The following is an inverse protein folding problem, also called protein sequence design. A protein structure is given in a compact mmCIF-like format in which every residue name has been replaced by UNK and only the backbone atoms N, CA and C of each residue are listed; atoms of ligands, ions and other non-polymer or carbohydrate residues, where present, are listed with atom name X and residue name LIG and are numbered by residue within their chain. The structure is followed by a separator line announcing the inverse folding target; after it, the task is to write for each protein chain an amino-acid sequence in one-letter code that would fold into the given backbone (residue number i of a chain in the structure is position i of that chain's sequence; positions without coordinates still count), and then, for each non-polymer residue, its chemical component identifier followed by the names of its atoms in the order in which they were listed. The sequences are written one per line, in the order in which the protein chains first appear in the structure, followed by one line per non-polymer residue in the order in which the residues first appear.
data_IF_571716592712
#
_entry.id   IF_571716592712
#
_cell.length_a   1.000
_cell.length_b   1.000
_cell.length_c   1.000
_cell.angle_alpha   90.00
_cell.angle_beta   90.00
_cell.angle_gamma   90.00
#
_symmetry.space_group_name_H-M   'P 1'
#
loop_
_entity.id
_entity.type
_entity.pdbx_description
1 polymer ?
#
# COMPACT_ATOMS: atom_id res chain seq x y z
N UNK A 1 16.35 14.64 43.43
CA UNK A 1 16.48 13.30 42.04
C UNK A 1 16.66 12.14 42.93
N UNK A 2 15.05 11.56 42.93
CA UNK A 2 15.21 9.53 42.88
C UNK A 2 16.23 8.97 42.58
N UNK A 3 17.36 8.47 42.58
CA UNK A 3 17.82 7.36 42.48
C UNK A 3 17.04 6.70 41.16
N UNK A 4 17.20 6.89 40.08
CA UNK A 4 16.89 6.05 39.31
C UNK A 4 16.88 4.49 39.28
N UNK A 5 15.76 3.88 39.66
CA UNK A 5 15.69 2.29 39.86
C UNK A 5 15.97 1.72 38.69
N UNK A 6 16.86 0.75 38.42
CA UNK A 6 16.84 0.06 36.93
C UNK A 6 16.64 -1.04 37.33
N UNK A 7 15.14 -1.22 36.57
CA UNK A 7 14.58 -1.90 36.13
C UNK A 7 15.36 -3.50 35.25
N UNK A 8 15.23 -4.62 35.81
CA UNK A 8 15.55 -5.73 34.67
C UNK A 8 14.78 -5.76 33.19
N UNK A 9 13.64 -5.60 33.70
CA UNK A 9 12.11 -5.63 32.36
C UNK A 9 11.59 -4.44 32.51
N UNK A 10 10.86 -3.64 31.36
CA UNK A 10 9.73 -3.12 31.16
C UNK A 10 8.83 -3.95 30.20
N UNK A 11 7.80 -4.20 30.81
CA UNK A 11 6.71 -4.76 30.29
C UNK A 11 5.18 -3.85 29.88
N UNK A 12 4.94 -2.98 28.67
CA UNK A 12 3.57 -2.42 28.78
C UNK A 12 2.57 -2.86 27.57
N UNK A 13 1.06 -2.35 27.54
CA UNK A 13 0.46 -1.73 26.48
C UNK A 13 -0.24 -1.09 26.37
N UNK A 14 0.87 -0.35 25.42
CA UNK A 14 0.47 1.57 25.09
C UNK A 14 -0.64 1.59 24.40
N UNK A 15 -1.62 2.74 24.41
CA UNK A 15 -2.62 3.13 24.35
C UNK A 15 -1.74 3.28 22.34
N UNK A 16 -3.35 2.43 22.12
CA UNK A 16 -3.60 2.12 20.16
C UNK A 16 -4.41 3.56 19.75
N UNK A 17 -3.82 4.60 19.63
CA UNK A 17 -4.25 6.22 19.05
C UNK A 17 -3.32 6.43 17.90
N UNK A 18 -4.52 5.85 16.36
CA UNK A 18 -3.79 6.24 15.34
C UNK A 18 -3.51 7.60 14.77
N UNK A 19 -2.71 8.33 14.48
CA UNK A 19 -2.49 9.21 13.74
C UNK A 19 -3.56 10.03 13.33
N UNK A 20 -4.51 10.41 12.98
CA UNK A 20 -5.28 10.28 12.47
C UNK A 20 -6.67 11.20 13.49
N UNK A 21 -6.94 10.14 14.23
CA UNK A 21 -7.66 10.14 15.56
C UNK A 21 -7.36 10.98 16.85
N UNK A 22 -5.74 11.32 16.69
CA UNK A 22 -5.01 11.96 18.35
C UNK A 22 -5.82 13.43 18.57
N UNK A 23 -5.95 13.61 19.37
CA UNK A 23 -5.84 15.08 20.02
C UNK A 23 -4.42 15.98 19.39
N UNK A 24 -4.59 17.18 19.72
CA UNK A 24 -3.45 17.88 19.19
C UNK A 24 -2.09 17.71 20.37
N UNK A 25 -2.76 18.03 21.53
CA UNK A 25 -2.12 17.42 22.80
C UNK A 25 -0.83 15.91 22.40
N UNK A 26 -1.66 15.18 22.03
CA UNK A 26 -0.89 13.76 21.58
C UNK A 26 -0.10 14.04 21.07
N UNK A 27 -0.48 14.40 19.28
CA UNK A 27 -0.02 14.75 18.30
C UNK A 27 1.60 15.66 18.59
N UNK A 28 1.48 16.86 19.34
CA UNK A 28 2.59 17.62 19.71
C UNK A 28 3.68 16.72 20.75
N UNK A 29 3.15 15.69 21.53
CA UNK A 29 3.73 14.74 22.82
C UNK A 29 4.55 13.92 21.55
N UNK A 30 4.26 13.08 20.64
CA UNK A 30 4.72 12.18 19.53
C UNK A 30 5.75 13.19 18.74
N UNK A 31 5.30 14.04 17.90
CA UNK A 31 6.54 15.25 17.69
C UNK A 31 7.43 15.74 18.33
N UNK A 32 7.47 15.88 19.96
CA UNK A 32 8.29 16.32 20.46
C UNK A 32 9.42 15.02 21.25
N UNK A 33 8.73 13.84 21.17
CA UNK A 33 9.51 12.51 21.55
C UNK A 33 10.56 12.25 20.56
N UNK A 34 10.27 12.19 19.10
CA UNK A 34 11.20 12.25 18.28
C UNK A 34 12.07 13.07 18.26
N UNK A 35 12.03 14.86 18.62
CA UNK A 35 13.01 15.33 18.60
C UNK A 35 12.82 16.23 17.11
N UNK A 36 11.21 16.68 16.79
CA UNK A 36 10.92 16.98 15.69
C UNK A 36 11.10 16.03 14.13
N UNK A 37 11.84 15.47 13.76
CA UNK A 37 12.22 14.34 12.86
C UNK A 37 10.90 14.44 12.01
N UNK A 38 11.60 14.55 10.90
CA UNK A 38 10.58 14.81 9.66
C UNK A 38 9.65 13.69 9.38
N UNK A 39 8.63 13.63 9.43
CA UNK A 39 7.30 13.04 8.95
C UNK A 39 6.96 12.57 10.65
N UNK A 40 7.82 12.74 11.76
CA UNK A 40 6.93 11.64 12.80
C UNK A 40 5.27 12.34 13.12
N UNK A 41 4.63 13.47 12.76
CA UNK A 41 2.93 13.98 12.68
C UNK A 41 2.34 12.80 12.05
N UNK A 42 2.86 11.75 11.33
CA UNK A 42 1.86 10.80 11.09
C UNK A 42 1.88 9.48 11.46
N UNK A 43 3.31 9.45 12.72
CA UNK A 43 2.97 8.32 13.48
C UNK A 43 1.59 8.26 14.27
N UNK A 44 1.55 6.82 14.87
CA UNK A 44 0.79 6.42 15.63
C UNK A 44 1.25 6.83 17.55
N UNK A 45 0.18 7.29 18.43
CA UNK A 45 0.65 7.43 19.73
C UNK A 45 1.49 6.23 20.25
N UNK A 46 1.44 5.17 19.64
CA UNK A 46 2.11 4.48 20.46
C UNK A 46 3.65 4.05 20.27
N UNK A 47 3.78 4.96 18.91
CA UNK A 47 5.36 5.10 18.79
C UNK A 47 6.22 5.89 20.03
N UNK A 48 5.57 6.99 20.56
CA UNK A 48 6.02 7.80 21.67
C UNK A 48 6.71 6.74 22.31
N UNK A 49 6.32 5.76 23.27
CA UNK A 49 6.22 4.94 23.87
C UNK A 49 7.68 4.27 23.82
N UNK A 50 7.70 3.83 22.37
CA UNK A 50 9.10 2.93 21.92
C UNK A 50 10.26 4.04 22.01
N UNK A 51 10.28 5.14 21.87
CA UNK A 51 11.20 5.99 21.47
C UNK A 51 11.77 6.69 23.50
N UNK A 52 10.60 6.93 24.34
CA UNK A 52 10.98 6.95 25.47
C UNK A 52 11.41 5.90 26.39
N UNK A 53 10.84 4.58 26.10
CA UNK A 53 11.97 3.34 26.34
C UNK A 53 12.86 3.23 25.73
N UNK A 54 13.49 3.74 24.41
CA UNK A 54 14.72 3.74 24.01
C UNK A 54 15.41 4.57 24.37
N UNK A 55 15.11 5.76 24.94
CA UNK A 55 16.29 6.49 25.55
C UNK A 55 16.10 6.40 27.03
N UNK A 56 15.56 5.70 27.70
CA UNK A 56 15.47 5.08 29.26
C UNK A 56 16.47 4.03 29.54
N UNK A 57 16.69 3.03 28.36
CA UNK A 57 17.43 1.84 28.53
C UNK A 57 18.54 2.12 28.24
N UNK A 58 19.03 3.02 27.23
CA UNK A 58 20.41 3.45 27.21
C UNK A 58 21.37 3.16 28.56
N UNK A 59 22.63 2.55 28.25
CA UNK A 59 23.63 2.19 29.29
C UNK A 59 23.03 1.16 30.22
N UNK A 60 22.21 0.69 29.82
CA UNK A 60 21.48 -0.88 31.19
C UNK A 60 21.72 -2.12 29.95
N UNK A 61 21.03 -3.27 30.64
CA UNK A 61 20.97 -4.24 30.44
C UNK A 61 19.51 -4.55 30.54
N UNK A 62 18.52 -3.32 30.77
CA UNK A 62 17.14 -3.56 30.78
C UNK A 62 16.48 -4.06 29.43
N UNK A 63 15.90 -5.18 29.29
CA UNK A 63 14.82 -5.73 28.00
C UNK A 63 13.15 -4.75 28.43
N UNK A 64 12.72 -5.11 27.05
CA UNK A 64 11.43 -4.04 27.03
C UNK A 64 10.89 -4.84 25.97
N UNK A 65 9.41 -5.24 26.38
CA UNK A 65 7.98 -5.84 25.39
C UNK A 65 7.10 -4.45 25.30
N UNK A 66 6.75 -4.49 24.01
CA UNK A 66 5.09 -3.91 23.94
C UNK A 66 4.60 -4.30 23.14
N UNK A 67 3.21 -4.62 23.57
CA UNK A 67 2.12 -4.96 22.53
C UNK A 67 1.82 -3.88 21.71
N UNK A 68 1.43 -3.60 20.45
CA UNK A 68 1.28 -2.50 19.88
C UNK A 68 0.40 -3.29 18.43
N UNK A 69 0.08 -1.76 17.68
CA UNK A 69 -0.86 -2.11 16.72
C UNK A 69 0.48 -2.91 15.69
N UNK A 70 0.06 -3.23 14.61
CA UNK A 70 0.81 -3.85 13.21
C UNK A 70 1.47 -2.58 12.39
N UNK A 71 0.80 -1.36 12.82
CA UNK A 71 1.15 -0.53 11.84
C UNK A 71 2.93 0.23 12.28
N UNK A 72 3.10 -0.16 12.74
CA UNK A 72 4.33 0.30 13.55
C UNK A 72 5.62 -0.52 12.94
N UNK A 73 4.93 -1.59 12.21
CA UNK A 73 6.24 -2.65 11.49
C UNK A 73 5.49 -2.36 9.79
N UNK A 74 4.59 -1.51 9.58
CA UNK A 74 4.36 -1.62 8.31
C UNK A 74 4.01 -0.52 7.63
N UNK A 75 3.98 -0.15 6.25
CA UNK A 75 3.61 1.15 5.53
C UNK A 75 5.60 2.12 5.59
N UNK A 76 4.34 3.33 5.83
CA UNK A 76 5.54 5.02 6.02
C UNK A 76 6.01 5.04 7.85
N UNK A 77 5.73 4.54 8.72
CA UNK A 77 5.67 4.10 10.16
C UNK A 77 6.99 3.67 10.61
N UNK A 78 7.16 2.41 9.59
CA UNK A 78 8.24 1.71 10.02
C UNK A 78 9.60 2.36 9.81
N UNK A 79 9.91 3.12 8.60
CA UNK A 79 10.99 3.63 8.64
C UNK A 79 11.70 4.80 9.22
N UNK A 80 10.22 5.39 9.91
CA UNK A 80 10.37 6.47 10.60
C UNK A 80 10.70 5.86 12.18
N UNK A 81 9.96 5.27 12.15
CA UNK A 81 10.04 4.97 13.81
C UNK A 81 11.53 4.04 14.28
N UNK A 82 11.24 3.10 13.41
CA UNK A 82 12.99 2.11 13.44
C UNK A 82 14.13 3.25 12.85
N UNK A 83 14.19 3.83 12.24
CA UNK A 83 15.73 4.69 11.57
C UNK A 83 15.75 5.57 13.14
N UNK A 84 15.40 5.85 14.13
CA UNK A 84 15.54 6.64 15.81
C UNK A 84 16.15 5.26 16.46
N UNK A 85 14.97 4.26 16.71
CA UNK A 85 15.13 2.93 17.36
C UNK A 85 16.73 2.27 16.57
N UNK A 86 16.72 1.94 15.81
CA UNK A 86 18.13 1.50 15.11
C UNK A 86 19.49 2.23 15.05
N UNK A 87 19.24 3.64 14.45
CA UNK A 87 20.30 4.71 14.31
C UNK A 87 20.63 5.31 15.23
N UNK A 88 19.91 5.80 15.48
CA UNK A 88 20.32 7.24 16.94
C UNK A 88 20.07 5.33 18.39
N UNK A 89 19.44 5.12 18.45
CA UNK A 89 19.59 4.55 19.96
C UNK A 89 19.75 3.22 19.70
N UNK A 90 20.99 2.19 19.01
CA UNK A 90 20.95 1.43 18.61
C UNK A 90 20.28 0.15 19.26
N UNK A 91 18.87 0.33 18.78
CA UNK A 91 18.29 -0.90 19.41
C UNK A 91 18.40 -2.39 18.49
N UNK A 92 18.39 -3.45 19.23
CA UNK A 92 17.71 -4.75 18.54
C UNK A 92 16.48 -5.36 19.19
N UNK A 93 16.13 -6.02 18.03
CA UNK A 93 14.76 -6.57 18.65
C UNK A 93 15.57 -8.32 18.98
N UNK A 94 14.87 -8.61 20.13
CA UNK A 94 15.68 -10.19 20.85
C UNK A 94 14.27 -10.83 20.18
N UNK A 95 12.78 -10.61 20.40
CA UNK A 95 11.79 -11.33 19.69
C UNK A 95 10.82 -10.56 19.07
N UNK A 96 10.02 -11.41 18.64
CA UNK A 96 8.83 -10.86 17.79
C UNK A 96 7.77 -11.20 17.41
N UNK A 97 6.39 -11.55 17.53
CA UNK A 97 5.52 -12.07 17.29
C UNK A 97 4.83 -11.19 16.56
N UNK A 98 4.60 -12.04 15.14
CA UNK A 98 4.19 -11.37 14.06
C UNK A 98 2.47 -11.06 14.05
N UNK A 99 1.78 -10.17 13.19
CA UNK A 99 0.50 -10.13 13.30
C UNK A 99 -0.16 -11.08 13.68
N UNK A 100 -1.08 -10.93 14.76
CA UNK A 100 -1.59 -11.76 15.59
C UNK A 100 -3.55 -10.71 15.80
N UNK A 101 -4.44 -11.62 15.83
CA UNK A 101 -5.90 -10.96 15.76
C UNK A 101 -5.94 -10.88 17.69
N UNK A 102 -5.81 -9.64 18.23
CA UNK A 102 -6.36 -9.47 19.55
C UNK A 102 -7.97 -9.01 19.54
N UNK A 103 -8.90 -10.16 20.19
CA UNK A 103 -9.68 -9.97 20.76
C UNK A 103 -10.15 -9.42 22.45
N UNK A 104 -10.64 -8.61 22.45
CA UNK A 104 -11.45 -8.40 23.64
C UNK A 104 -12.61 -9.34 23.57
N UNK A 105 -13.01 -9.76 24.82
CA UNK A 105 -14.01 -10.79 25.47
C UNK A 105 -15.00 -9.47 25.43
N UNK A 106 -15.41 -8.48 25.10
CA UNK A 106 -16.19 -7.38 25.36
C UNK A 106 -16.87 -7.48 24.02
N UNK A 107 -18.34 -7.52 24.25
CA UNK A 107 -19.09 -7.36 22.76
C UNK A 107 -19.45 -6.13 21.99
N UNK A 108 -18.56 -6.20 20.87
CA UNK A 108 -18.85 -5.25 20.16
C UNK A 108 -17.63 -4.51 19.90
N UNK A 109 -16.07 -5.04 20.56
CA UNK A 109 -15.04 -4.21 19.96
C UNK A 109 -14.66 -4.84 18.62
N UNK A 110 -13.93 -3.82 17.78
CA UNK A 110 -13.50 -4.47 16.57
C UNK A 110 -12.32 -4.80 17.14
N UNK A 111 -11.83 -6.08 16.51
CA UNK A 111 -10.50 -6.71 16.52
C UNK A 111 -9.39 -5.97 16.12
N UNK A 112 -8.59 -5.94 16.57
CA UNK A 112 -7.27 -4.88 16.46
C UNK A 112 -6.27 -5.98 16.09
N UNK A 113 -5.58 -5.91 15.31
CA UNK A 113 -4.16 -6.82 14.87
C UNK A 113 -2.73 -6.19 15.14
N UNK A 114 -2.38 -6.44 16.06
CA UNK A 114 -1.36 -6.36 17.21
C UNK A 114 -0.07 -7.34 16.89
N UNK A 115 1.22 -6.46 17.26
CA UNK A 115 2.39 -7.37 16.87
C UNK A 115 2.91 -6.92 18.59
N UNK A 116 3.84 -8.02 19.06
CA UNK A 116 4.55 -7.96 20.51
C UNK A 116 5.84 -7.78 19.65
N UNK A 117 7.04 -7.21 20.24
CA UNK A 117 8.26 -6.90 19.91
C UNK A 117 8.93 -6.44 21.67
N UNK A 118 9.84 -7.22 21.53
CA UNK A 118 10.69 -7.36 22.83
C UNK A 118 12.06 -6.80 22.31
N UNK A 119 12.98 -5.89 22.67
CA UNK A 119 13.78 -5.09 22.13
C UNK A 119 14.73 -4.62 23.63
N UNK A 120 15.94 -4.80 22.86
CA UNK A 120 17.33 -3.77 24.00
C UNK A 120 18.10 -3.07 23.39
N UNK A 121 18.56 -2.57 23.88
CA UNK A 121 20.30 -1.26 23.55
C UNK A 121 21.39 -2.60 23.49
N UNK A 122 21.28 -3.68 23.54
CA UNK A 122 22.00 -4.72 23.71
C UNK A 122 22.08 -6.09 22.77
N UNK A 123 22.82 -6.50 21.85
CA UNK A 123 22.10 -8.04 21.00
C UNK A 123 21.90 -8.53 21.80
N UNK A 124 21.87 -10.21 20.79
CA UNK A 124 21.70 -11.40 21.94
C UNK A 124 21.81 -12.16 20.75
N UNK A 125 22.29 -13.39 20.82
CA UNK A 125 22.27 -14.67 19.55
C UNK A 125 20.98 -15.18 19.45
N UNK A 126 20.14 -15.33 20.51
CA UNK A 126 19.05 -16.10 20.57
C UNK A 126 17.78 -15.27 20.22
N UNK A 127 17.60 -15.03 18.59
CA UNK A 127 16.28 -14.27 18.86
C UNK A 127 15.20 -15.42 17.90
N UNK A 128 13.89 -15.09 18.13
CA UNK A 128 12.95 -15.48 17.89
C UNK A 128 11.84 -14.78 17.63
N UNK A 129 11.57 -15.58 16.38
CA UNK A 129 10.07 -14.36 15.69
C UNK A 129 8.80 -15.82 15.95
N UNK A 130 7.61 -15.32 16.38
CA UNK A 130 6.33 -16.23 16.49
C UNK A 130 5.45 -15.86 15.42
N UNK A 131 5.09 -16.83 14.69
CA UNK A 131 4.07 -16.91 13.49
C UNK A 131 2.82 -17.58 13.58
N UNK A 132 2.13 -16.97 13.38
CA UNK A 132 0.62 -17.67 13.32
C UNK A 132 -0.17 -18.41 12.25
N UNK A 133 0.21 -19.59 12.08
CA UNK A 133 -0.87 -19.78 10.72
C UNK A 133 -2.08 -19.67 10.44
N UNK A 134 -2.80 -19.82 11.72
CA UNK A 134 -4.12 -18.88 11.93
C UNK A 134 -3.94 -17.51 12.74
N UNK A 135 -4.79 -16.52 12.68
CA UNK A 135 -4.09 -15.13 12.93
C UNK A 135 -5.02 -15.15 14.90
N UNK A 136 -5.68 -16.35 14.85
CA UNK A 136 -5.94 -16.44 15.90
C UNK A 136 -5.62 -17.85 16.57
N UNK A 137 -4.90 -19.11 15.65
CA UNK A 137 -4.12 -19.79 16.36
C UNK A 137 -3.03 -19.68 17.53
N UNK A 138 -2.69 -20.83 17.55
CA UNK A 138 -1.34 -20.83 18.84
C UNK A 138 0.17 -20.44 17.25
N UNK A 139 0.74 -19.88 18.27
CA UNK A 139 1.93 -19.09 17.59
C UNK A 139 3.19 -20.58 17.67
N UNK A 140 3.77 -19.94 16.52
CA UNK A 140 4.72 -21.08 16.37
C UNK A 140 6.42 -20.65 16.23
N UNK A 141 7.20 -20.96 16.97
CA UNK A 141 8.45 -19.95 17.27
C UNK A 141 9.60 -20.82 15.89
N UNK A 142 10.22 -19.79 15.29
CA UNK A 142 10.84 -19.69 14.35
C UNK A 142 12.55 -19.26 15.28
N UNK A 143 13.28 -19.32 15.08
CA UNK A 143 14.54 -19.22 15.62
C UNK A 143 15.14 -18.05 14.21
N UNK A 144 15.59 -17.03 14.77
CA UNK A 144 16.05 -15.96 14.18
C UNK A 144 17.71 -15.31 13.75
N UNK A 145 18.63 -15.32 12.70
CA UNK A 145 19.95 -15.04 13.05
C UNK A 145 19.59 -13.32 13.41
N UNK A 146 18.52 -12.68 12.85
CA UNK A 146 18.40 -10.84 12.91
C UNK A 146 16.77 -10.84 12.76
N UNK A 147 16.27 -10.01 13.78
CA UNK A 147 14.90 -9.59 13.65
C UNK A 147 14.61 -8.33 12.69
N UNK A 148 14.28 -7.53 11.93
CA UNK A 148 14.67 -6.51 10.92
C UNK A 148 13.35 -6.03 11.76
N UNK A 149 12.94 -4.32 11.15
CA UNK A 149 11.77 -3.48 11.53
C UNK A 149 10.42 -4.38 10.93
N UNK A 150 10.25 -5.14 9.96
CA UNK A 150 9.56 -5.84 9.07
C UNK A 150 9.24 -6.96 9.66
N UNK A 151 9.71 -7.40 11.02
CA UNK A 151 9.45 -8.84 11.75
C UNK A 151 10.19 -9.91 10.90
N UNK A 152 10.99 -9.84 10.30
CA UNK A 152 11.44 -10.61 9.40
C UNK A 152 13.33 -11.57 9.53
N UNK A 153 13.40 -12.38 9.38
CA UNK A 153 15.44 -12.93 9.53
C UNK A 153 15.67 -12.14 8.42
N UNK A 154 15.99 -11.34 8.66
CA UNK A 154 16.92 -10.40 7.47
C UNK A 154 17.74 -8.98 8.32
N UNK A 155 18.88 -8.31 7.33
CA UNK A 155 19.87 -7.77 7.60
C UNK A 155 18.56 -6.43 8.21
N UNK A 156 18.86 -5.25 9.16
CA UNK A 156 18.48 -4.44 9.16
C UNK A 156 18.09 -3.25 7.94
N UNK A 157 17.27 -3.38 7.54
CA UNK A 157 16.61 -2.47 6.18
C UNK A 157 15.40 -1.61 6.65
N UNK A 158 15.25 -0.62 6.07
CA UNK A 158 14.41 0.03 6.21
C UNK A 158 13.84 0.68 4.66
N UNK A 159 12.94 0.34 4.02
CA UNK A 159 11.75 0.75 3.10
C UNK A 159 11.33 2.29 2.97
N UNK A 160 12.15 3.29 2.61
CA UNK A 160 11.61 4.43 2.33
C UNK A 160 10.73 4.74 1.03
N UNK A 161 9.68 5.89 1.19
CA UNK A 161 9.22 6.26 -0.32
C UNK A 161 9.64 6.63 -1.28
N UNK A 162 9.87 5.99 -1.94
CA UNK A 162 10.88 6.47 -3.69
C UNK A 162 10.01 7.34 -4.54
N UNK A 163 10.30 8.04 -5.00
CA UNK A 163 9.11 8.78 -6.27
C UNK A 163 9.28 8.04 -7.78
N UNK A 164 10.26 7.08 -7.57
CA UNK A 164 10.32 6.42 -8.88
C UNK A 164 10.56 4.47 -8.77
N UNK A 165 10.25 4.02 -9.12
CA UNK A 165 10.51 2.22 -9.15
C UNK A 165 12.34 2.35 -9.40
N UNK A 166 13.01 1.29 -8.01
CA UNK A 166 13.68 0.93 -8.18
C UNK A 166 14.31 -0.15 -9.27
N UNK A 167 13.79 -0.27 -10.07
CA UNK A 167 13.37 -1.50 -11.23
C UNK A 167 13.08 -0.51 -12.30
N UNK A 168 13.43 -1.22 -13.65
CA UNK A 168 13.64 -0.69 -15.07
C UNK A 168 12.23 -0.91 -15.66
N UNK A 169 11.01 -0.33 -14.48
CA UNK A 169 9.19 -0.71 -14.91
C UNK A 169 8.87 0.21 -14.81
N UNK A 170 7.43 0.29 -15.80
CA UNK A 170 6.66 1.40 -15.80
C UNK A 170 6.22 2.26 -14.19
N UNK A 171 6.12 3.33 -14.55
CA UNK A 171 5.90 4.32 -13.05
C UNK A 171 4.29 4.07 -13.37
N UNK A 172 4.09 3.81 -12.05
CA UNK A 172 2.60 3.85 -11.48
C UNK A 172 2.37 4.83 -10.72
N UNK A 173 1.19 5.55 -11.22
CA UNK A 173 0.41 6.85 -11.02
C UNK A 173 -0.82 6.96 -9.88
N UNK A 174 -1.26 7.53 -9.47
CA UNK A 174 -2.78 7.76 -9.29
C UNK A 174 -3.42 7.82 -10.28
N UNK A 175 -4.59 6.65 -10.00
CA UNK A 175 -5.80 7.60 -11.02
C UNK A 175 -6.29 8.97 -11.07
N UNK A 176 -7.32 9.45 -12.26
CA UNK A 176 -7.90 10.88 -12.36
C UNK A 176 -8.63 11.43 -11.11
N UNK A 177 -8.68 12.09 -10.09
CA UNK A 177 -9.04 13.22 -9.04
C UNK A 177 -10.29 13.99 -9.54
N UNK A 178 -11.72 13.77 -9.60
CA UNK A 178 -12.37 14.94 -10.26
C UNK A 178 -12.42 16.14 -9.25
N UNK A 179 -12.25 16.24 -8.03
CA UNK A 179 -12.46 17.40 -7.09
C UNK A 179 -13.55 18.41 -7.21
N UNK A 180 -14.92 17.42 -7.74
CA UNK A 180 -15.74 18.37 -8.55
C UNK A 180 -17.30 18.09 -7.23
N UNK A 181 -17.19 17.55 -6.02
CA UNK A 181 -18.03 17.48 -4.92
C UNK A 181 -19.34 16.43 -5.40
N UNK A 182 -19.04 15.69 -6.45
CA UNK A 182 -19.72 14.40 -6.83
C UNK A 182 -20.59 14.96 -8.84
N UNK A 183 -20.40 16.21 -8.65
CA UNK A 183 -21.35 16.67 -9.84
C UNK A 183 -20.66 16.82 -11.31
N UNK A 184 -19.88 15.87 -11.30
CA UNK A 184 -19.18 15.34 -12.34
C UNK A 184 -19.44 13.81 -12.70
N UNK A 185 -20.19 13.42 -12.12
CA UNK A 185 -20.49 12.22 -11.78
C UNK A 185 -21.70 11.16 -11.62
N UNK A 186 -21.71 10.21 -12.32
CA UNK A 186 -22.84 9.53 -12.43
C UNK A 186 -23.09 8.13 -12.40
N UNK A 187 -24.15 7.96 -11.41
CA UNK A 187 -24.99 6.66 -11.52
C UNK A 187 -25.11 6.02 -12.99
N UNK A 188 -25.38 4.83 -13.43
CA UNK A 188 -26.22 4.60 -14.83
C UNK A 188 -27.68 4.84 -14.65
N UNK A 189 -28.62 4.77 -13.78
CA UNK A 189 -29.86 5.62 -13.70
C UNK A 189 -29.74 7.43 -13.82
N UNK A 190 -28.50 7.71 -13.51
CA UNK A 190 -28.50 9.45 -13.33
C UNK A 190 -28.10 9.11 -15.28
N UNK A 191 -27.11 9.10 -15.32
CA UNK A 191 -26.93 8.57 -16.99
C UNK A 191 -27.98 8.81 -18.35
N UNK A 192 -29.16 7.55 -17.92
CA UNK A 192 -30.03 7.49 -18.23
C UNK A 192 -30.72 8.63 -18.41
N UNK A 193 -31.50 9.29 -17.43
CA UNK A 193 -31.89 10.42 -17.54
C UNK A 193 -31.26 11.15 -17.63
N UNK A 194 -30.28 11.89 -17.62
CA UNK A 194 -29.39 12.72 -18.02
C UNK A 194 -29.40 12.69 -19.96
N UNK A 195 -29.57 11.70 -20.81
CA UNK A 195 -29.07 11.29 -21.77
C UNK A 195 -30.69 11.86 -22.34
N UNK A 196 -31.63 11.66 -21.79
CA UNK A 196 -32.99 11.73 -22.17
C UNK A 196 -32.97 12.86 -22.54
N UNK A 197 -32.57 14.14 -21.65
CA UNK A 197 -32.68 15.76 -21.32
C UNK A 197 -31.10 16.58 -22.47
N UNK A 198 -30.17 15.92 -22.53
CA UNK A 198 -29.42 15.97 -23.59
C UNK A 198 -28.32 14.93 -24.10
N UNK A 199 -29.23 14.65 -25.35
CA UNK A 199 -28.37 13.36 -25.77
C UNK A 199 -27.08 13.27 -26.59
N UNK A 200 -26.50 14.96 -26.79
CA UNK A 200 -25.32 14.99 -27.25
C UNK A 200 -24.64 15.16 -26.35
N UNK A 201 -24.95 14.81 -25.36
CA UNK A 201 -23.66 14.96 -24.02
C UNK A 201 -22.90 13.09 -24.16
N UNK A 202 -23.59 12.09 -24.73
CA UNK A 202 -23.23 11.33 -24.96
C UNK A 202 -22.02 11.12 -25.28
N UNK A 203 -21.33 11.81 -26.25
CA UNK A 203 -19.81 11.18 -26.38
C UNK A 203 -19.01 11.79 -25.49
N UNK A 204 -19.34 13.26 -24.35
CA UNK A 204 -18.50 13.03 -23.23
C UNK A 204 -18.53 12.24 -21.69
N UNK A 205 -19.53 11.18 -21.73
CA UNK A 205 -19.99 10.32 -20.68
C UNK A 205 -18.78 9.40 -20.86
N UNK A 206 -17.84 8.93 -20.09
CA UNK A 206 -16.87 7.88 -19.82
C UNK A 206 -17.03 7.07 -18.31
N UNK A 207 -17.42 5.84 -18.66
CA UNK A 207 -16.70 5.03 -17.92
C UNK A 207 -15.93 5.44 -16.83
N UNK A 208 -16.30 5.36 -15.48
CA UNK A 208 -15.34 5.57 -14.09
C UNK A 208 -15.49 4.75 -13.77
N UNK A 209 -14.02 4.34 -13.04
CA UNK A 209 -13.44 2.57 -12.70
C UNK A 209 -13.29 3.28 -11.24
N UNK A 210 -13.79 3.11 -10.47
CA UNK A 210 -12.82 3.31 -8.99
C UNK A 210 -12.91 2.25 -8.40
N UNK A 211 -11.92 1.70 -7.23
CA UNK A 211 -11.84 0.13 -6.27
C UNK A 211 -13.06 -0.38 -6.36
N UNK A 212 -14.09 0.13 -6.02
CA UNK A 212 -15.72 -0.51 -5.32
C UNK A 212 -15.88 -0.98 -7.18
N UNK A 213 -16.16 0.16 -7.68
CA UNK A 213 -16.74 -0.55 -9.58
C UNK A 213 -16.29 -1.84 -9.77
N UNK A 214 -15.17 -1.29 -9.50
CA UNK A 214 -13.94 -2.28 -10.33
C UNK A 214 -13.84 -3.89 -9.75
N UNK A 215 -13.98 -3.86 -8.35
CA UNK A 215 -13.93 -4.87 -7.49
C UNK A 215 -15.38 -5.95 -7.41
N UNK A 216 -16.43 -4.78 -7.58
CA UNK A 216 -17.79 -5.13 -7.76
C UNK A 216 -18.62 -5.57 -8.89
N UNK A 217 -18.26 -5.11 -9.99
CA UNK A 217 -18.66 -4.94 -11.31
C UNK A 217 -19.66 -4.11 -11.14
N UNK A 218 -20.02 -3.06 -10.51
CA UNK A 218 -20.92 -2.17 -10.59
C UNK A 218 -20.50 -0.60 -11.56
N UNK A 219 -21.55 -0.11 -12.32
CA UNK A 219 -21.37 0.48 -13.45
C UNK A 219 -21.51 1.86 -12.87
N UNK A 220 -20.29 3.17 -12.96
CA UNK A 220 -20.37 4.55 -12.74
C UNK A 220 -19.52 5.33 -13.92
N UNK A 221 -20.08 6.32 -13.88
CA UNK A 221 -19.45 7.13 -15.15
C UNK A 221 -19.08 8.60 -14.59
N UNK A 222 -18.83 9.56 -15.85
CA UNK A 222 -18.22 11.04 -15.18
C UNK A 222 -18.23 11.59 -16.87
N UNK A 223 -18.90 12.75 -16.60
CA UNK A 223 -18.80 13.71 -17.40
C UNK A 223 -16.98 14.12 -18.07
N UNK A 224 -16.73 13.69 -18.75
CA UNK A 224 -15.06 13.57 -19.23
C UNK A 224 -14.75 14.67 -20.46
N UNK A 225 -14.45 16.02 -20.26
CA UNK A 225 -15.00 17.04 -20.75
C UNK A 225 -13.53 17.58 -21.17
N UNK A 226 -12.30 17.07 -21.18
CA UNK A 226 -10.97 17.40 -21.32
C UNK A 226 -10.67 18.03 -22.51
N UNK A 227 -11.19 17.37 -23.60
CA UNK A 227 -11.36 17.76 -25.05
C UNK A 227 -12.63 18.55 -25.64
N UNK A 228 -13.36 18.92 -24.65
CA UNK A 228 -14.41 19.66 -25.10
C UNK A 228 -14.23 20.91 -25.36
N UNK A 229 -14.80 21.79 -26.77
CA UNK A 229 -15.06 22.96 -27.59
C UNK A 229 -16.06 23.70 -26.61
N UNK A 230 -15.45 24.97 -26.86
CA UNK A 230 -16.37 26.03 -25.61
C UNK A 230 -17.66 26.12 -26.84
N UNK A 231 -17.70 25.75 -27.87
CA UNK A 231 -18.95 26.36 -29.03
C UNK A 231 -19.69 24.92 -28.28
N UNK A 232 -19.35 23.78 -28.30
CA UNK A 232 -20.02 22.51 -27.82
C UNK A 232 -20.74 22.60 -26.91
N UNK A 233 -19.72 23.19 -25.42
CA UNK A 233 -20.23 23.26 -24.32
C UNK A 233 -21.64 24.01 -24.34
N UNK A 234 -21.69 24.92 -24.75
CA UNK A 234 -22.44 26.03 -25.09
C UNK A 234 -23.91 25.48 -25.51
N UNK A 235 -23.59 24.37 -26.55
CA UNK A 235 -25.25 24.01 -26.33
C UNK A 235 -25.78 22.91 -25.65
N UNK A 236 -25.12 22.57 -24.40
CA UNK A 236 -25.31 21.38 -23.35
C UNK A 236 -25.67 21.98 -22.14
N UNK A 237 -26.94 22.55 -22.01
CA UNK A 237 -27.26 23.41 -21.01
C UNK A 237 -26.89 22.26 -19.81
N UNK A 238 -27.56 21.27 -19.56
CA UNK A 238 -27.46 20.30 -18.71
C UNK A 238 -26.02 20.03 -18.05
N UNK A 239 -25.04 20.01 -18.82
CA UNK A 239 -23.31 19.95 -18.90
C UNK A 239 -22.67 21.16 -18.51
N UNK A 240 -23.36 22.28 -18.29
CA UNK A 240 -22.72 23.59 -18.41
C UNK A 240 -23.58 23.87 -16.44
N UNK A 241 -24.62 23.39 -15.96
CA UNK A 241 -25.08 23.17 -14.75
C UNK A 241 -24.58 22.68 -13.94
N UNK A 242 -23.89 21.33 -14.23
CA UNK A 242 -22.46 20.77 -13.30
C UNK A 242 -21.74 21.51 -13.86
N UNK A 243 -21.26 21.83 -14.57
CA UNK A 243 -19.99 22.43 -14.60
C UNK A 243 -19.82 23.67 -13.62
N UNK A 244 -21.00 24.42 -13.41
CA UNK A 244 -21.54 25.71 -12.51
C UNK A 244 -21.39 25.15 -11.09
N UNK A 245 -21.89 23.95 -10.93
CA UNK A 245 -22.18 23.33 -9.42
C UNK A 245 -20.58 23.10 -8.75
N UNK A 246 -19.37 22.32 -10.11
CA UNK A 246 -18.27 22.44 -9.47
C UNK A 246 -17.49 23.72 -9.34
N UNK A 247 -17.69 24.65 -10.28
CA UNK A 247 -16.70 25.60 -9.40
C UNK A 247 -17.14 26.63 -8.70
N UNK A 248 -18.72 26.44 -8.03
CA UNK A 248 -19.18 26.72 -6.94
C UNK A 248 -18.64 26.10 -5.38
N UNK A 249 -18.42 24.50 -6.07
CA UNK A 249 -18.24 23.34 -4.89
C UNK A 249 -16.08 23.94 -4.85
N UNK A 250 -15.48 24.27 -5.58
CA UNK A 250 -13.85 24.53 -5.24
C UNK A 250 -14.10 25.90 -4.89
N UNK A 251 -14.95 26.44 -5.22
CA UNK A 251 -14.51 28.40 -4.45
C UNK A 251 -14.89 28.34 -2.93
N UNK A 252 -16.07 27.22 -2.69
CA UNK A 252 -16.28 27.26 -1.56
C UNK A 252 -15.17 26.75 -0.51
N UNK A 253 -14.49 25.96 -0.93
CA UNK A 253 -13.24 24.96 -0.23
C UNK A 253 -12.39 26.01 0.81
N UNK A 254 -12.32 25.39 1.70
CA UNK A 254 -11.49 26.16 2.82
C UNK A 254 -9.83 25.93 2.26
N UNK A 255 -9.17 24.99 1.56
CA UNK A 255 -8.33 24.44 0.87
C UNK A 255 -7.81 25.66 -0.52
N UNK A 256 -6.81 26.04 -0.17
CA UNK A 256 -6.22 26.87 -1.41
C UNK A 256 -6.00 26.32 -2.66
N UNK A 257 -5.63 24.92 -2.23
CA UNK A 257 -5.41 24.47 -3.69
C UNK A 257 -6.46 23.39 -4.16
N UNK A 258 -7.38 23.73 -3.84
CA UNK A 258 -9.05 23.47 -4.28
C UNK A 258 -9.63 24.76 -5.31
N UNK A 259 -9.30 25.98 -4.42
CA UNK A 259 -9.81 27.03 -5.11
C UNK A 259 -9.20 27.29 -6.53
N UNK A 260 -8.20 27.18 -6.52
CA UNK A 260 -7.04 27.54 -7.42
C UNK A 260 -7.80 26.43 -9.30
N UNK A 261 -8.29 25.24 -8.65
CA UNK A 261 -9.36 24.61 -9.42
C UNK A 261 -10.71 24.92 -10.36
N UNK A 262 -10.87 26.33 -9.36
CA UNK A 262 -12.07 26.79 -9.80
C UNK A 262 -12.50 27.49 -10.87
N UNK A 263 -10.94 28.26 -11.85
CA UNK A 263 -11.07 28.58 -13.06
C UNK A 263 -10.80 27.05 -14.11
N UNK A 264 -10.75 26.04 -14.11
CA UNK A 264 -11.06 25.13 -14.40
C UNK A 264 -12.16 23.87 -14.26
N UNK A 265 -13.44 24.78 -14.13
CA UNK A 265 -14.50 23.71 -13.24
C UNK A 265 -14.71 22.04 -14.70
N UNK A 266 -14.68 22.41 -15.84
CA UNK A 266 -14.84 21.20 -16.62
C UNK A 266 -13.83 20.41 -16.70
N UNK A 267 -12.86 20.21 -15.38
CA UNK A 267 -11.47 19.61 -15.92
C UNK A 267 -11.78 18.90 -13.87
N UNK A 268 -11.36 17.34 -14.71
CA UNK A 268 -10.65 16.84 -13.42
C UNK A 268 -9.30 17.54 -12.84
N UNK A 269 -9.14 17.41 -11.69
CA UNK A 269 -7.70 18.05 -11.01
C UNK A 269 -6.26 17.01 -11.40
N UNK A 270 -6.92 15.94 -11.42
CA UNK A 270 -5.42 15.05 -12.21
C UNK A 270 -6.12 14.47 -13.06
N UNK A 271 -5.64 13.87 -14.29
CA UNK A 271 -5.82 13.66 -15.74
C UNK A 271 -4.98 12.97 -16.31
N UNK A 272 -4.76 11.89 -15.64
CA UNK A 272 -3.81 10.69 -16.03
C UNK A 272 -4.09 9.47 -16.53
N UNK A 273 -4.37 9.84 -17.80
CA UNK A 273 -5.14 8.91 -18.78
C UNK A 273 -4.14 8.05 -19.86
N UNK A 274 -3.63 7.43 -19.96
CA UNK A 274 -2.90 6.74 -21.01
C UNK A 274 -3.90 5.72 -21.71
N UNK A 275 -3.22 5.28 -22.87
CA UNK A 275 -3.99 4.55 -23.80
C UNK A 275 -4.40 3.26 -23.31
N UNK A 276 -3.45 2.47 -22.71
CA UNK A 276 -3.74 1.47 -21.93
C UNK A 276 -2.49 1.29 -20.76
N UNK A 277 -3.77 0.91 -19.86
CA UNK A 277 -2.80 0.30 -18.06
C UNK A 277 -3.26 -1.09 -17.78
N UNK A 278 -3.14 -1.44 -16.40
CA UNK A 278 -3.11 -1.92 -15.37
C UNK A 278 -3.58 -1.27 -14.54
N UNK A 279 -5.03 -1.33 -14.04
CA UNK A 279 -5.19 -1.03 -13.01
C UNK A 279 -5.43 -2.01 -11.77
N UNK A 280 -4.45 -1.28 -10.17
CA UNK A 280 -4.35 -1.35 -9.30
C UNK A 280 -5.21 -1.29 -8.11
N UNK A 281 -6.12 -1.64 -7.32
CA UNK A 281 -7.07 -1.13 -6.38
C UNK A 281 -5.86 -0.18 -5.09
N UNK A 282 -6.38 0.61 -4.80
CA UNK A 282 -5.37 1.57 -3.30
C UNK A 282 -5.91 0.82 -2.15
N UNK A 283 -6.72 0.32 -2.02
CA UNK A 283 -7.49 -0.75 -0.77
C UNK A 283 -8.02 -1.74 -1.61
N UNK A 284 -7.62 -2.81 -0.90
CA UNK A 284 -8.36 -4.39 -0.93
C UNK A 284 -8.29 -5.20 0.83
N UNK A 285 -9.45 -6.16 0.61
CA UNK A 285 -9.51 -6.89 2.01
C UNK A 285 -7.85 -7.68 2.09
N UNK A 286 -7.70 -7.80 3.20
CA UNK A 286 -6.97 -8.55 3.72
C UNK A 286 -6.57 -10.12 3.73
N UNK A 287 -8.37 -10.23 3.76
CA UNK A 287 -8.35 -11.86 3.20
C UNK A 287 -8.30 -12.44 2.00
N UNK A 288 -7.76 -11.40 1.17
CA UNK A 288 -7.49 -12.21 0.01
C UNK A 288 -6.31 -12.49 -0.56
N UNK A 289 -5.98 -13.46 -0.85
CA UNK A 289 -4.83 -14.10 -1.02
C UNK A 289 -4.30 -13.36 -2.28
N UNK A 290 -4.99 -12.74 -3.44
CA UNK A 290 -4.17 -11.71 -4.62
C UNK A 290 -4.91 -10.53 -4.55
N UNK A 291 -3.99 -9.46 -4.87
CA UNK A 291 -4.48 -8.16 -5.16
C UNK A 291 -5.14 -8.64 -6.56
N UNK A 292 -6.65 -8.51 -6.63
CA UNK A 292 -7.13 -8.28 -8.23
C UNK A 292 -6.79 -7.39 -8.71
N UNK A 293 -5.86 -7.06 -10.14
CA UNK A 293 -5.83 -6.06 -11.03
C UNK A 293 -6.55 -6.81 -12.32
N UNK A 294 -6.41 -5.46 -13.53
CA UNK A 294 -7.21 -5.56 -14.89
C UNK A 294 -6.87 -4.82 -15.85
N UNK A 295 -6.52 -4.72 -17.00
CA UNK A 295 -6.52 -4.03 -17.79
C UNK A 295 -7.51 -3.25 -18.58
N UNK A 296 -7.41 -1.93 -18.62
CA UNK A 296 -8.73 -0.68 -19.25
C UNK A 296 -7.37 0.30 -20.40
N UNK A 297 -8.32 0.49 -20.89
CA UNK A 297 -7.80 1.14 -22.28
C UNK A 297 -8.41 2.82 -21.82
N UNK A 298 -7.94 3.73 -22.83
CA UNK A 298 -8.05 4.65 -22.92
C UNK A 298 -9.78 5.75 -22.48
N UNK A 299 -10.90 5.02 -22.48
CA UNK A 299 -11.93 5.26 -22.44
C UNK A 299 -12.58 5.07 -20.91
N UNK A 300 -11.97 4.36 -20.79
CA UNK A 300 -11.78 3.80 -19.03
C UNK A 300 -11.72 4.72 -18.44
N UNK A 301 -11.99 5.22 -17.34
CA UNK A 301 -11.37 6.69 -16.33
C UNK A 301 -11.17 5.82 -15.34
N UNK A 302 -9.80 6.12 -15.05
CA UNK A 302 -9.41 4.85 -13.66
C UNK A 302 -9.56 6.44 -12.17
N UNK A 303 -10.51 6.15 -11.43
CA UNK A 303 -10.72 7.02 -10.24
C UNK A 303 -9.68 6.82 -9.59
N UNK A 304 -9.06 7.90 -8.62
CA UNK A 304 -7.97 8.17 -7.41
C UNK A 304 -7.70 7.10 -6.64
N UNK A 305 -8.91 6.09 -6.28
CA UNK A 305 -9.18 4.88 -5.24
C UNK A 305 -8.53 3.93 -6.39
N UNK A 306 -8.07 4.34 -7.06
CA UNK A 306 -7.35 3.35 -7.70
C UNK A 306 -5.67 3.68 -8.36
N UNK A 307 -4.72 3.04 -8.13
CA UNK A 307 -3.58 2.92 -9.14
C UNK A 307 -3.44 2.73 -10.56
N UNK A 308 -2.67 3.45 -11.46
CA UNK A 308 -2.38 2.94 -12.54
C UNK A 308 -0.92 2.82 -12.97
N UNK A 309 -0.50 1.32 -14.02
CA UNK A 309 0.41 1.07 -14.65
C UNK A 309 0.34 1.60 -16.04
N UNK A 310 0.74 2.50 -16.43
CA UNK A 310 0.81 2.97 -17.59
C UNK A 310 1.65 1.52 -18.58
N UNK A 311 0.83 1.59 -19.67
CA UNK A 311 1.21 0.58 -21.05
C UNK A 311 1.91 -0.96 -20.00
N UNK A 312 1.66 -1.50 -19.13
CA UNK A 312 1.67 -2.66 -18.46
C UNK A 312 1.31 -3.55 -19.04
N UNK A 313 2.12 -4.75 -19.21
CA UNK A 313 2.12 -6.52 -19.80
C UNK A 313 1.48 -7.28 -19.18
N UNK A 314 1.32 -8.43 -20.38
CA UNK A 314 0.87 -9.42 -19.11
C UNK A 314 2.27 -9.97 -18.34
N UNK A 315 3.09 -9.42 -18.62
CA UNK A 315 4.41 -9.46 -17.60
C UNK A 315 4.23 -8.83 -16.35
N UNK A 316 3.93 -8.01 -16.40
CA UNK A 316 3.70 -6.94 -15.28
C UNK A 316 2.43 -7.25 -14.46
N UNK A 317 1.40 -7.63 -15.18
CA UNK A 317 0.24 -8.04 -14.64
C UNK A 317 0.70 -9.84 -13.71
N UNK A 318 1.22 -10.49 -14.68
CA UNK A 318 1.28 -11.96 -13.73
C UNK A 318 2.54 -11.56 -12.51
N UNK A 319 2.98 -10.92 -12.51
CA UNK A 319 4.45 -10.23 -11.27
C UNK A 319 3.60 -9.37 -10.50
N UNK A 320 2.39 -8.70 -10.40
CA UNK A 320 1.73 -8.03 -9.44
C UNK A 320 0.37 -9.11 -8.96
N UNK A 321 -0.01 -10.09 -9.31
CA UNK A 321 -1.01 -10.78 -9.23
C UNK A 321 -0.57 -12.12 -8.60
N UNK A 322 1.04 -12.31 -8.07
CA UNK A 322 1.79 -13.46 -7.87
C UNK A 322 2.01 -13.58 -6.15
N UNK A 323 2.01 -14.71 -5.86
CA UNK A 323 2.25 -15.20 -4.44
C UNK A 323 3.72 -13.81 -3.88
N UNK A 324 4.73 -13.93 -4.60
CA UNK A 324 6.13 -13.23 -4.59
C UNK A 324 5.74 -11.98 -4.13
N UNK A 325 4.71 -11.15 -5.14
CA UNK A 325 3.99 -10.01 -4.88
C UNK A 325 3.39 -9.56 -3.89
N UNK A 326 2.52 -10.79 -3.59
CA UNK A 326 1.52 -10.25 -2.31
C UNK A 326 2.56 -10.69 -0.83
N UNK A 327 3.66 -11.54 -0.69
CA UNK A 327 4.73 -12.01 0.55
C UNK A 327 5.34 -10.36 0.39
N UNK A 328 5.67 -8.89 -0.58
CA UNK A 328 6.09 -8.06 -0.17
C UNK A 328 5.03 -7.04 0.47
N UNK A 329 3.21 -7.42 -0.52
CA UNK A 329 2.49 -6.08 0.26
C UNK A 329 2.07 -6.69 1.50
N UNK A 330 2.44 -8.15 1.72
CA UNK A 330 1.46 -8.40 3.06
C UNK A 330 2.62 -7.57 4.31
N UNK A 331 3.73 -7.70 4.14
CA UNK A 331 4.80 -7.28 4.95
C UNK A 331 5.41 -5.84 5.32
N UNK A 332 5.23 -5.03 3.72
CA UNK A 332 5.43 -3.84 3.87
C UNK A 332 4.30 -2.68 3.56
N UNK A 333 3.41 -3.51 2.96
CA UNK A 333 2.23 -2.35 2.87
C UNK A 333 1.67 -1.84 3.93
N UNK A 334 1.18 -0.67 4.37
CA UNK A 334 0.45 0.12 5.00
C UNK A 334 -1.31 -0.21 4.92
N UNK A 335 -1.54 -0.37 6.54
CA UNK A 335 -3.02 -0.73 6.46
C UNK A 335 -4.19 0.47 6.18
N UNK A 336 -5.06 0.64 5.99
CA UNK A 336 -6.94 1.09 6.77
C UNK A 336 -7.48 0.50 7.45
N UNK A 337 -7.45 0.55 8.22
CA UNK A 337 -8.15 -0.97 9.35
C UNK A 337 -7.08 -2.27 9.36
N UNK A 338 -8.04 -3.26 9.08
CA UNK A 338 -7.42 -4.07 8.64
C UNK A 338 -6.55 -4.05 7.07
N UNK A 339 -7.31 -3.51 6.38
CA UNK A 339 -7.39 -3.84 4.42
C UNK A 339 -5.97 -3.51 4.41
N UNK A 340 -5.40 -4.02 3.30
CA UNK A 340 -4.49 -3.51 2.73
C UNK A 340 -4.59 -1.89 2.29
N UNK A 341 -4.04 -1.25 2.03
CA UNK A 341 -3.47 0.43 1.57
C UNK A 341 -2.19 0.36 1.04
N UNK A 342 -2.64 -0.16 -0.28
CA UNK A 342 -1.85 -0.32 -1.33
C UNK A 342 -1.15 1.09 -1.65
N UNK A 343 0.66 1.24 -1.75
CA UNK A 343 1.11 2.57 -1.90
C UNK A 343 2.25 2.01 -3.09
N UNK A 344 1.98 3.11 -4.42
CA UNK A 344 3.16 3.34 -5.32
C UNK A 344 4.52 3.43 -4.59
N UNK A 345 4.49 4.39 -3.71
CA UNK A 345 5.67 4.88 -3.15
C UNK A 345 6.08 3.93 -2.29
N UNK A 346 5.66 3.20 -1.61
CA UNK A 346 6.40 1.75 -0.54
C UNK A 346 6.16 0.88 -1.02
N UNK A 347 5.13 0.56 -1.69
CA UNK A 347 5.07 -0.49 -2.33
C UNK A 347 5.90 -1.13 -3.91
N UNK A 348 4.87 -0.11 -4.79
CA UNK A 348 5.26 -0.88 -6.17
C UNK A 348 6.75 -0.01 -6.49
N UNK A 349 6.87 0.78 -5.87
CA UNK A 349 8.78 1.72 -6.41
C UNK A 349 9.93 0.80 -5.82
N UNK A 350 9.32 0.33 -4.95
CA UNK A 350 10.23 -0.64 -3.56
C UNK A 350 10.45 -1.80 -4.01
N UNK A 351 9.56 -2.58 -4.95
CA UNK A 351 9.45 -4.07 -5.16
C UNK A 351 10.45 -4.27 -5.98
N UNK A 352 11.49 -5.35 -5.60
CA UNK A 352 12.46 -6.12 -6.46
C UNK A 352 12.05 -6.92 -7.35
N UNK A 353 11.78 -6.50 -8.42
CA UNK A 353 11.31 -6.85 -9.52
C UNK A 353 12.35 -8.10 -10.15
N UNK A 354 11.53 -9.03 -10.73
CA UNK A 354 13.03 -9.88 -11.62
C UNK A 354 13.86 -9.27 -12.53
N UNK A 355 14.88 -8.94 -12.36
CA UNK A 355 15.75 -8.22 -13.65
C UNK A 355 16.53 -8.96 -14.41
N UNK A 356 16.71 -8.83 -15.43
CA UNK A 356 17.72 -9.57 -16.55
C UNK A 356 17.35 -11.25 -16.87
N UNK A 357 15.66 -11.02 -17.31
CA UNK A 357 15.21 -12.60 -17.48
C UNK A 357 15.54 -12.58 -19.03
N UNK A 358 15.53 -14.02 -19.21
CA UNK A 358 15.47 -14.61 -20.48
C UNK A 358 14.22 -14.47 -20.96
N UNK A 359 13.98 -14.29 -22.59
CA UNK A 359 13.12 -14.22 -23.02
C UNK A 359 11.86 -15.01 -22.87
N UNK A 360 12.28 -16.13 -22.59
CA UNK A 360 11.39 -17.70 -22.72
C UNK A 360 10.63 -17.25 -20.84
N UNK A 361 11.36 -16.88 -19.90
CA UNK A 361 11.03 -16.68 -18.84
C UNK A 361 9.79 -15.49 -18.71
N UNK A 362 9.94 -14.27 -19.92
CA UNK A 362 9.29 -13.55 -19.95
C UNK A 362 7.78 -13.70 -20.80
N UNK A 363 8.13 -14.48 -21.31
CA UNK A 363 6.99 -15.57 -22.44
C UNK A 363 6.23 -16.61 -21.37
N UNK A 364 7.35 -17.47 -20.53
CA UNK A 364 6.15 -17.95 -19.82
C UNK A 364 5.52 -17.41 -18.49
N UNK A 365 6.05 -16.47 -18.03
CA UNK A 365 4.97 -15.61 -16.84
C UNK A 365 3.60 -14.78 -18.00
N UNK A 366 3.62 -14.27 -19.13
CA UNK A 366 2.75 -13.70 -19.90
C UNK A 366 1.88 -14.56 -20.03
N UNK A 367 2.15 -16.17 -20.81
CA UNK A 367 1.38 -17.21 -21.27
C UNK A 367 0.39 -17.38 -20.20
N UNK A 368 0.71 -17.43 -18.70
CA UNK A 368 0.38 -18.13 -17.18
C UNK A 368 -0.40 -16.95 -16.84
N UNK A 369 -0.09 -15.61 -16.86
CA UNK A 369 -1.17 -14.49 -16.75
C UNK A 369 -2.21 -14.22 -17.78
N UNK A 370 -2.34 -15.00 -19.02
CA UNK A 370 -3.04 -14.66 -20.10
C UNK A 370 -4.00 -16.21 -19.29
N UNK A 371 -3.61 -17.03 -18.49
CA UNK A 371 -4.46 -18.22 -18.27
C UNK A 371 -5.57 -17.86 -16.97
N UNK A 372 -4.83 -16.47 -16.16
CA UNK A 372 -5.49 -16.91 -15.29
C UNK A 372 -6.45 -15.60 -15.98
N UNK A 373 -6.04 -14.22 -16.58
CA UNK A 373 -7.48 -13.82 -17.23
C UNK A 373 -8.26 -14.61 -17.98
N UNK A 374 -8.13 -15.82 -18.30
CA UNK A 374 -9.06 -16.38 -19.24
C UNK A 374 -10.19 -17.23 -18.37
N UNK A 375 -9.27 -17.63 -17.13
CA UNK A 375 -10.32 -18.27 -15.84
C UNK A 375 -11.24 -17.57 -15.76
N UNK A 376 -10.77 -16.37 -15.40
CA UNK A 376 -12.00 -15.43 -14.92
C UNK A 376 -13.07 -15.18 -15.72
N UNK A 377 -12.72 -15.18 -17.05
CA UNK A 377 -13.88 -14.91 -18.28
C UNK A 377 -15.28 -15.86 -18.26
N UNK A 378 -14.29 -17.12 -17.25
CA UNK A 378 -15.50 -18.22 -17.25
C UNK A 378 -16.67 -18.22 -16.57
N UNK A 379 -16.59 -17.00 -15.96
CA UNK A 379 -17.52 -16.46 -14.51
C UNK A 379 -18.21 -14.99 -15.06
N UNK A 380 -18.81 -15.20 -16.01
CA UNK A 380 -18.93 -13.40 -16.17
C UNK A 380 -19.96 -12.78 -15.11
N UNK A 381 -21.27 -13.46 -14.42
CA UNK A 381 -22.02 -13.32 -13.12
C UNK A 381 -20.96 -13.00 -12.00
N UNK A 382 -19.96 -13.15 -11.55
CA UNK A 382 -19.01 -13.37 -10.41
C UNK A 382 -18.45 -11.98 -10.41
N UNK A 383 -18.64 -11.20 -9.64
CA UNK A 383 -17.59 -9.79 -9.39
C UNK A 383 -16.22 -10.03 -8.77
N UNK A 384 -15.33 -9.28 -8.91
CA UNK A 384 -13.51 -9.83 -8.83
C UNK A 384 -13.65 -9.97 -7.22
N UNK A 385 -14.82 -9.78 -6.48
CA UNK A 385 -14.80 -9.49 -4.79
C UNK A 385 -15.00 -10.85 -4.43
N UNK A 386 -16.08 -11.22 -5.23
CA UNK A 386 -16.46 -12.80 -5.09
C UNK A 386 -15.13 -13.91 -5.89
N UNK A 387 -14.94 -13.54 -6.95
CA UNK A 387 -13.83 -14.39 -7.40
C UNK A 387 -12.23 -14.71 -6.38
N UNK A 388 -12.23 -13.57 -5.72
CA UNK A 388 -11.18 -13.50 -4.94
C UNK A 388 -11.50 -13.60 -3.54
N UNK A 389 -12.37 -14.15 -3.17
CA UNK A 389 -12.78 -14.12 -1.46
C UNK A 389 -12.33 -15.17 -0.99
N UNK A 390 -11.79 -15.75 -0.36
CA UNK A 390 -10.99 -17.34 -0.12
C UNK A 390 -12.05 -18.53 0.44
N UNK A 391 -13.31 -18.43 0.63
CA UNK A 391 -14.38 -19.21 0.77
C UNK A 391 -14.86 -19.54 -0.73
N UNK A 392 -14.89 -18.40 -1.47
CA UNK A 392 -16.04 -18.47 -2.87
C UNK A 392 -14.73 -18.77 -4.23
N UNK A 393 -13.78 -18.44 -4.31
CA UNK A 393 -12.19 -18.65 -5.06
C UNK A 393 -12.87 -19.83 -5.92
N UNK A 394 -13.11 -19.88 -6.97
CA UNK A 394 -12.84 -21.26 -7.93
C UNK A 394 -11.82 -21.89 -8.17
N UNK A 395 -11.84 -23.54 -7.94
CA UNK A 395 -10.34 -24.35 -7.95
C UNK A 395 -9.91 -24.02 -9.27
N UNK A 396 -10.51 -23.81 -10.10
CA UNK A 396 -9.62 -23.93 -11.66
C UNK A 396 -8.73 -22.34 -11.59
N UNK A 397 -9.38 -21.19 -11.07
CA UNK A 397 -8.88 -20.26 -10.34
C UNK A 397 -7.78 -20.03 -9.85
N UNK A 398 -7.87 -20.83 -8.66
CA UNK A 398 -6.81 -20.87 -7.60
C UNK A 398 -5.68 -21.90 -8.65
N UNK A 399 -5.91 -22.96 -9.33
CA UNK A 399 -4.85 -23.66 -9.89
C UNK A 399 -3.94 -22.75 -10.68
N UNK A 400 -4.79 -21.83 -11.42
CA UNK A 400 -4.53 -20.62 -12.48
C UNK A 400 -3.27 -20.16 -11.54
N UNK A 401 -3.76 -19.62 -10.63
CA UNK A 401 -2.67 -18.24 -9.89
C UNK A 401 -1.43 -19.86 -9.30
N UNK A 402 -1.42 -20.75 -8.78
CA UNK A 402 -0.48 -21.44 -8.46
C UNK A 402 0.05 -21.82 -9.34
N UNK A 403 -0.18 -21.87 -10.53
CA UNK A 403 1.17 -22.31 -11.68
C UNK A 403 1.74 -20.97 -12.19
N UNK A 404 1.07 -20.13 -12.50
CA UNK A 404 1.92 -18.61 -12.36
C UNK A 404 2.48 -18.28 -11.18
N UNK A 405 2.35 -18.99 -9.88
CA UNK A 405 3.18 -18.63 -8.70
C UNK A 405 4.73 -19.24 -8.88
N UNK A 406 4.38 -20.45 -8.95
CA UNK A 406 5.80 -21.12 -9.03
C UNK A 406 6.49 -20.57 -10.43
N UNK A 407 6.00 -20.57 -11.18
CA UNK A 407 6.61 -19.69 -12.59
C UNK A 407 7.14 -18.52 -12.46
N UNK A 408 6.54 -17.69 -11.60
CA UNK A 408 7.36 -16.53 -11.02
C UNK A 408 8.22 -17.05 -10.45
N UNK A 409 7.94 -17.68 -9.16
CA UNK A 409 9.16 -17.72 -8.11
C UNK A 409 10.44 -17.98 -9.16
N UNK A 410 10.24 -19.22 -10.11
CA UNK A 410 11.50 -19.56 -10.78
C UNK A 410 12.01 -17.96 -11.63
N UNK A 411 11.73 -17.18 -12.03
CA UNK A 411 12.16 -15.85 -12.03
C UNK A 411 12.94 -15.61 -11.13
N UNK A 412 13.12 -15.91 -10.16
CA UNK A 412 13.96 -15.18 -8.83
C UNK A 412 15.33 -15.95 -8.56
N UNK A 413 15.35 -17.61 -8.30
CA UNK A 413 15.69 -18.55 -8.33
C UNK A 413 15.03 -20.24 -8.51
N UNK A 414 16.28 -20.50 -9.15
CA UNK A 414 15.76 -21.72 -9.37
C UNK A 414 15.14 -23.15 -8.40
N UNK A 415 15.33 -22.96 -7.22
CA UNK A 415 14.93 -23.64 -6.23
C UNK A 415 13.65 -23.13 -5.86
N UNK A 416 12.65 -23.68 -5.04
CA UNK A 416 11.38 -22.90 -4.95
C UNK A 416 11.66 -22.04 -3.65
N UNK A 417 10.58 -21.73 -3.05
CA UNK A 417 10.60 -21.06 -1.84
C UNK A 417 9.67 -21.95 -1.01
N UNK A 418 9.95 -22.52 0.14
CA UNK A 418 9.31 -23.23 1.32
C UNK A 418 8.29 -22.73 2.05
N UNK A 419 8.07 -21.18 2.03
CA UNK A 419 7.47 -20.16 2.70
C UNK A 419 7.51 -18.75 2.34
N UNK A 420 6.42 -18.38 2.67
CA UNK A 420 6.52 -16.92 2.78
C UNK A 420 7.58 -15.93 3.03
N UNK A 421 7.69 -16.25 4.61
CA UNK A 421 8.71 -15.89 5.10
C UNK A 421 10.32 -16.29 4.10
N UNK A 422 10.52 -16.75 3.39
CA UNK A 422 11.85 -17.43 2.72
C UNK A 422 11.43 -16.53 1.52
N UNK A 423 10.26 -16.19 0.83
CA UNK A 423 9.97 -15.42 -0.11
C UNK A 423 11.01 -13.88 0.17
N UNK A 424 10.21 -13.39 1.58
CA UNK A 424 10.95 -12.20 2.25
C UNK A 424 11.91 -12.03 2.27
N UNK A 425 12.60 -13.17 2.98
CA UNK A 425 14.00 -12.79 3.18
C UNK A 425 14.86 -12.64 1.84
N UNK A 426 14.42 -13.46 1.02
CA UNK A 426 15.25 -13.20 -0.41
C UNK A 426 14.85 -11.79 -1.02
N UNK A 427 13.61 -11.02 -1.07
CA UNK A 427 13.55 -10.37 -1.48
C UNK A 427 13.83 -8.75 -0.91
N UNK A 428 14.45 -8.98 0.36
CA UNK A 428 15.10 -8.19 1.28
C UNK A 428 16.79 -8.30 1.04
N UNK A 429 16.83 -9.50 0.76
CA UNK A 429 18.34 -9.21 -0.15
C UNK A 429 18.45 -8.98 -1.47
N UNK A 430 17.51 -9.19 -1.98
CA UNK A 430 17.21 -8.24 -3.42
C UNK A 430 17.46 -7.05 -3.45
N UNK A 431 16.34 -6.76 -2.71
CA UNK A 431 16.27 -4.99 -2.30
C UNK A 431 17.66 -4.35 -1.86
N UNK A 432 18.20 -4.85 -0.75
CA UNK A 432 19.63 -4.46 -0.57
C UNK A 432 20.81 -4.13 -1.69
N UNK A 433 20.75 -5.37 -2.51
CA UNK A 433 21.33 -5.49 -3.80
C UNK A 433 21.28 -4.30 -5.10
N UNK A 434 20.09 -4.31 -5.02
CA UNK A 434 19.43 -2.64 -6.28
C UNK A 434 19.58 -1.91 -5.80
N UNK A 435 19.84 -1.58 -4.40
CA UNK A 435 19.65 -0.19 -3.44
C UNK A 435 21.10 0.36 -4.03
N UNK A 436 22.09 -0.27 -3.20
CA UNK A 436 23.34 -0.27 -2.88
C UNK A 436 24.18 0.67 -3.80
N UNK A 437 23.58 0.27 -5.05
CA UNK A 437 24.14 0.92 -6.54
C UNK A 437 23.83 2.51 -6.07
N UNK A 438 22.33 2.61 -5.86
CA UNK A 438 21.38 3.68 -5.86
C UNK A 438 22.11 4.74 -4.69
N UNK A 439 22.87 4.44 -3.85
CA UNK A 439 23.23 5.28 -2.76
C UNK A 439 24.56 5.66 -3.20
N UNK A 440 25.32 4.98 -3.95
CA UNK A 440 26.79 5.34 -4.44
C UNK A 440 26.72 6.66 -5.00
N UNK A 441 25.84 6.29 -6.38
CA UNK A 441 25.15 7.40 -7.24
C UNK A 441 24.70 8.80 -6.16
N UNK A 442 24.15 8.86 -5.27
CA UNK A 442 23.57 9.96 -4.44
C UNK A 442 24.59 10.55 -4.17
N UNK A 443 25.44 9.70 -3.35
CA UNK A 443 26.75 10.65 -2.56
C UNK A 443 27.60 10.94 -3.44
N UNK A 444 27.58 11.03 -4.91
CA UNK A 444 28.86 11.41 -5.68
C UNK A 444 27.93 12.16 -6.25
N UNK A 445 26.82 12.70 -6.82
CA UNK A 445 25.77 14.06 -7.44
C UNK A 445 25.61 14.94 -5.84
N UNK A 446 26.05 14.73 -4.19
CA UNK A 446 25.81 15.47 -3.20
C UNK A 446 26.78 16.16 -3.38
N UNK A 447 27.95 15.49 -3.44
CA UNK A 447 29.63 16.12 -3.76
C UNK A 447 30.09 17.09 -4.54
N UNK A 448 29.41 16.75 -5.82
CA UNK A 448 29.22 17.86 -7.05
C UNK A 448 28.56 18.64 -6.89
N UNK A 449 27.69 18.99 -6.31
CA UNK A 449 26.77 20.04 -5.77
C UNK A 449 27.27 20.77 -4.82
N UNK A 450 28.52 20.57 -4.20
CA UNK A 450 29.10 21.26 -2.83
C UNK A 450 30.65 21.51 -2.95
N UNK A 451 30.73 21.88 -4.64
CA UNK A 451 32.08 22.67 -5.09
C UNK A 451 30.91 23.55 -6.28
#
# INVERSE_FOLDING_TARGET
VAEESKFDYIIGNPPFIGSKIMTQSQRDSVVREFDHVQGSGVLDYVTAWYIKAAKYIQGTRTKVAFVSTNSIVQGEQTSILWGQMLHKYNIKIHFAHRTFKWSNEAKGNAAVYCVIIGFASFDTPNKSIFEYEDIKGEAHEIKAKNINPYLVDAKDLLIEKKSNPICNVPKMSFGNMPLDGGHLLLTDEEKKEFLKREPDAKKFIKPLISAFEFLNGEKRWCLWLINAEPSELKRLPEVLKRVELVKKFRLASVAPSTQKFSTSPTLFRDRNQPSTYILVPSTTSENRKYIPVGFFGKNDIANNSCHIVPNGTLFHFGILTSEMHMAWVRSICGRLESRFRYSKDIVYNNFPWPQDLPKQKIQGVEKLAQQVLKVRERYPDSSLADLYDPLTMPTDLVHAHQELDKFVDSCYRHLPFSSEAKRMEFLFELYEKYTADLFTKEKVKRTKKKV
#
